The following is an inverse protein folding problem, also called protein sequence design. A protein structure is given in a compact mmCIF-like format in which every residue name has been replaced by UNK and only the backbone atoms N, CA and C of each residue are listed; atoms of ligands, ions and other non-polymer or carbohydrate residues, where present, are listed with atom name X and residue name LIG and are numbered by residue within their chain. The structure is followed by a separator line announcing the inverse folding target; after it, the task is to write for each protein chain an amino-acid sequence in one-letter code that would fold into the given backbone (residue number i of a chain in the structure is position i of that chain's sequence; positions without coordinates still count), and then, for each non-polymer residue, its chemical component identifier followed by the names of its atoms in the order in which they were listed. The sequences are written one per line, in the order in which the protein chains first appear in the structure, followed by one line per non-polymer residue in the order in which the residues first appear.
data_IF_540258511060
#
_entry.id   IF_540258511060
#
_cell.length_a   1.000
_cell.length_b   1.000
_cell.length_c   1.000
_cell.angle_alpha   90.00
_cell.angle_beta   90.00
_cell.angle_gamma   90.00
#
_symmetry.space_group_name_H-M   'P 1'
#
loop_
_entity.id
_entity.type
_entity.pdbx_description
1 polymer ?
#
# COMPACT_ATOMS: atom_id res chain seq x y z
N UNK A 1 11.26 -10.31 -6.85
CA UNK A 1 10.45 -10.83 -7.47
C UNK A 1 9.10 -9.88 -7.47
N UNK A 2 8.94 -8.59 -7.88
CA UNK A 2 7.39 -8.03 -8.51
C UNK A 2 8.05 -9.04 -10.08
N UNK A 3 8.73 -8.53 -10.23
CA UNK A 3 9.44 -9.14 -11.83
C UNK A 3 8.66 -10.55 -12.04
N UNK A 4 9.12 -11.60 -11.32
CA UNK A 4 8.55 -12.54 -11.38
C UNK A 4 7.14 -12.90 -11.51
N UNK A 5 6.65 -12.37 -10.48
CA UNK A 5 5.39 -12.29 -10.27
C UNK A 5 4.62 -12.03 -11.58
N UNK A 6 4.83 -11.36 -12.37
CA UNK A 6 4.88 -10.39 -13.50
C UNK A 6 4.51 -11.64 -14.63
N UNK A 7 4.88 -13.19 -14.47
CA UNK A 7 5.54 -13.69 -15.66
C UNK A 7 5.38 -15.06 -15.33
N UNK A 8 4.64 -15.64 -16.22
CA UNK A 8 4.04 -17.06 -16.52
C UNK A 8 4.85 -17.58 -15.90
N UNK A 9 4.93 -19.12 -15.23
CA UNK A 9 5.49 -20.33 -14.95
C UNK A 9 6.35 -20.02 -14.13
N UNK A 10 6.71 -19.03 -13.16
CA UNK A 10 7.98 -18.76 -12.44
C UNK A 10 7.46 -18.96 -10.84
N UNK A 11 6.18 -19.95 -10.38
CA UNK A 11 5.90 -20.16 -9.03
C UNK A 11 7.08 -20.85 -8.89
N UNK A 12 7.42 -21.93 -8.99
CA UNK A 12 8.75 -22.87 -8.19
C UNK A 12 10.00 -21.42 -8.50
N UNK A 13 10.51 -20.46 -9.24
CA UNK A 13 11.27 -19.80 -9.10
C UNK A 13 11.45 -19.25 -8.01
N UNK A 14 9.86 -18.50 -7.47
CA UNK A 14 9.37 -17.97 -6.58
C UNK A 14 9.80 -18.55 -5.33
N UNK A 15 9.21 -19.93 -5.24
CA UNK A 15 9.47 -20.65 -3.99
C UNK A 15 10.79 -20.44 -3.64
N UNK A 16 11.78 -21.01 -4.33
CA UNK A 16 13.07 -21.29 -4.29
C UNK A 16 13.65 -19.92 -3.60
N UNK A 17 12.93 -19.05 -4.42
CA UNK A 17 13.99 -17.43 -3.68
C UNK A 17 13.28 -16.86 -2.52
N UNK A 18 12.51 -17.33 -2.26
CA UNK A 18 11.36 -17.33 -0.81
C UNK A 18 12.37 -16.77 0.32
N UNK A 19 13.34 -17.83 0.83
CA UNK A 19 14.11 -17.61 1.81
C UNK A 19 15.42 -16.63 1.99
N UNK A 20 16.05 -16.94 0.24
CA UNK A 20 16.73 -15.29 0.43
C UNK A 20 16.13 -14.35 0.19
N UNK A 21 15.03 -14.22 -0.02
CA UNK A 21 14.35 -12.80 0.08
C UNK A 21 14.10 -12.47 1.79
N UNK A 22 13.74 -13.68 2.19
CA UNK A 22 13.46 -13.14 3.60
C UNK A 22 14.76 -13.24 4.72
N UNK A 23 15.44 -13.58 4.36
CA UNK A 23 17.26 -13.37 4.89
C UNK A 23 17.65 -12.26 4.70
N UNK A 24 17.60 -11.61 3.03
CA UNK A 24 18.44 -10.45 2.70
C UNK A 24 17.38 -9.29 3.48
N UNK A 25 16.37 -9.04 3.46
CA UNK A 25 14.82 -8.14 4.42
C UNK A 25 15.58 -8.46 6.27
N UNK A 26 15.59 -9.50 6.46
CA UNK A 26 15.58 -9.81 7.99
C UNK A 26 17.10 -9.01 8.58
N UNK A 27 18.25 -9.63 7.43
CA UNK A 27 19.14 -8.64 7.97
C UNK A 27 19.66 -7.28 7.71
N UNK A 28 18.40 -6.61 6.28
CA UNK A 28 18.52 -5.21 6.17
C UNK A 28 18.33 -4.73 6.97
N UNK A 29 16.86 -5.32 7.78
CA UNK A 29 15.76 -4.60 8.48
C UNK A 29 16.73 -4.39 10.05
N UNK A 30 17.42 -5.75 10.62
CA UNK A 30 18.10 -5.72 11.98
C UNK A 30 19.43 -5.70 11.95
N UNK A 31 20.80 -6.07 10.34
CA UNK A 31 21.78 -6.11 10.70
C UNK A 31 22.15 -4.72 10.62
N UNK A 32 21.41 -3.53 10.21
CA UNK A 32 22.79 -2.29 9.95
C UNK A 32 21.61 -1.75 11.35
N UNK A 33 21.10 -1.67 12.29
CA UNK A 33 20.40 -1.66 13.24
C UNK A 33 21.76 -0.63 14.19
N UNK A 34 22.03 0.60 13.88
CA UNK A 34 22.59 1.42 15.09
C UNK A 34 21.54 1.62 16.46
N UNK A 35 21.82 1.29 17.52
CA UNK A 35 20.86 1.66 18.97
C UNK A 35 21.16 3.15 19.14
N UNK A 36 21.44 3.99 18.20
CA UNK A 36 21.12 5.67 18.50
C UNK A 36 19.77 6.12 18.82
N UNK A 37 19.35 6.75 19.59
CA UNK A 37 17.93 6.85 19.85
C UNK A 37 17.69 8.06 18.77
N UNK A 38 18.75 9.22 18.43
CA UNK A 38 18.36 9.76 17.13
C UNK A 38 17.75 9.44 15.93
N UNK A 39 17.97 8.21 15.61
CA UNK A 39 17.45 6.83 14.51
C UNK A 39 16.45 6.03 14.77
N UNK A 40 15.79 6.08 16.05
CA UNK A 40 14.81 5.36 16.41
C UNK A 40 13.19 5.39 15.44
N UNK A 41 13.38 6.68 15.20
CA UNK A 41 11.90 6.82 13.93
C UNK A 41 12.68 5.40 12.83
N UNK A 42 14.10 6.16 12.35
CA UNK A 42 13.91 5.36 10.82
C UNK A 42 13.79 3.85 11.20
N UNK A 43 14.74 3.41 12.34
CA UNK A 43 14.66 2.37 12.33
C UNK A 43 13.16 1.76 12.68
N UNK A 44 11.98 1.99 13.02
CA UNK A 44 10.80 2.10 13.13
C UNK A 44 10.60 1.79 11.93
N UNK A 45 10.70 2.96 11.03
CA UNK A 45 10.14 2.88 9.83
C UNK A 45 10.85 2.30 9.06
N UNK A 46 12.07 1.38 8.96
CA UNK A 46 12.92 0.49 8.25
C UNK A 46 11.87 -0.86 8.79
N UNK A 47 11.66 -1.00 10.22
CA UNK A 47 10.72 -2.43 10.46
C UNK A 47 9.68 -2.50 9.86
N UNK A 48 9.22 -1.33 9.82
CA UNK A 48 7.66 -1.49 8.90
C UNK A 48 7.61 -2.05 7.25
N UNK A 49 8.74 -1.29 6.88
CA UNK A 49 9.03 -1.38 5.54
C UNK A 49 9.44 -3.01 5.39
N UNK A 50 10.82 -3.39 6.25
CA UNK A 50 11.00 -4.87 6.14
C UNK A 50 9.52 -5.78 6.02
N UNK A 51 8.97 -5.57 7.31
CA UNK A 51 7.70 -6.65 7.27
C UNK A 51 6.17 -6.56 6.16
N UNK A 52 6.40 -5.24 5.58
CA UNK A 52 5.47 -4.94 4.46
C UNK A 52 6.30 -5.71 3.09
N UNK A 53 7.91 -5.40 2.87
CA UNK A 53 8.34 -6.22 2.15
C UNK A 53 8.30 -7.92 1.97
N UNK A 54 7.84 -8.60 3.35
CA UNK A 54 8.08 -10.01 3.71
C UNK A 54 6.68 -10.30 3.12
N UNK A 55 5.56 -9.96 4.20
CA UNK A 55 3.90 -9.90 3.61
C UNK A 55 3.98 -9.84 2.04
N UNK A 56 4.33 -8.75 1.41
CA UNK A 56 4.07 -9.02 -0.05
C UNK A 56 4.87 -9.97 -1.18
N UNK A 57 6.03 -10.36 -0.64
CA UNK A 57 7.29 -11.46 -0.47
C UNK A 57 6.36 -12.73 -0.43
N UNK A 58 5.96 -12.97 0.69
CA UNK A 58 4.97 -13.78 0.71
C UNK A 58 3.44 -14.45 -0.03
N UNK A 59 2.94 -13.16 -0.14
CA UNK A 59 1.54 -13.13 -1.07
C UNK A 59 2.01 -13.41 -2.76
N UNK A 60 2.93 -12.83 -3.34
CA UNK A 60 3.67 -12.84 -4.47
C UNK A 60 4.42 -14.54 -4.66
N UNK A 61 4.70 -14.74 -3.48
CA UNK A 61 5.16 -16.44 -3.58
C UNK A 61 4.18 -17.17 -3.96
N UNK A 62 3.12 -17.32 -2.75
CA UNK A 62 1.71 -18.15 -2.77
C UNK A 62 0.97 -17.99 -3.80
N UNK A 63 0.60 -17.23 -4.59
CA UNK A 63 0.15 -16.97 -5.57
C UNK A 63 0.67 -17.37 -6.96
N UNK A 64 -0.09 -18.59 -7.08
CA UNK A 64 0.11 -19.55 -8.37
C UNK A 64 -0.05 -19.16 -9.73
N UNK A 65 -0.71 -18.56 -10.03
CA UNK A 65 -1.33 -17.68 -10.71
C UNK A 65 -0.26 -16.29 -11.32
N UNK A 66 0.38 -16.26 -10.43
CA UNK A 66 0.84 -14.97 -10.94
C UNK A 66 -0.12 -13.81 -10.35
N UNK A 67 0.53 -12.20 -11.12
CA UNK A 67 -0.21 -11.24 -10.47
C UNK A 67 -0.81 -10.65 -12.00
N UNK A 68 -1.90 -10.72 -12.71
CA UNK A 68 -2.92 -10.03 -13.72
C UNK A 68 -3.47 -8.66 -13.38
N UNK A 69 -2.56 -7.67 -14.72
CA UNK A 69 -2.86 -6.39 -14.50
C UNK A 69 -4.30 -6.39 -15.01
N UNK A 70 -5.23 -5.59 -14.81
CA UNK A 70 -6.86 -4.96 -15.02
C UNK A 70 -6.54 -5.65 -16.35
N UNK A 71 -7.41 -6.12 -17.14
CA UNK A 71 -7.66 -6.18 -18.92
C UNK A 71 -6.76 -7.82 -18.97
N UNK A 72 -5.81 -8.31 -18.36
CA UNK A 72 -4.95 -8.96 -19.12
C UNK A 72 -5.72 -10.02 -18.64
N UNK A 73 -5.93 -10.91 -19.48
CA UNK A 73 -6.66 -12.66 -19.35
C UNK A 73 -5.27 -13.90 -18.98
N UNK A 74 -3.98 -13.16 -19.46
CA UNK A 74 -3.08 -14.30 -19.32
C UNK A 74 -1.24 -13.23 -19.20
N UNK A 75 -0.43 -14.29 -18.44
CA UNK A 75 0.95 -13.78 -18.31
C UNK A 75 1.39 -13.97 -19.49
N UNK A 76 2.47 -13.19 -19.34
CA UNK A 76 3.37 -13.49 -20.86
C UNK A 76 4.57 -14.34 -20.32
N UNK A 77 4.92 -15.59 -20.67
CA UNK A 77 5.91 -16.40 -20.50
C UNK A 77 7.36 -15.33 -20.60
N UNK A 78 7.97 -16.21 -19.45
CA UNK A 78 9.55 -15.46 -19.50
C UNK A 78 10.45 -15.55 -20.84
N UNK A 79 10.19 -16.87 -21.55
CA UNK A 79 11.31 -16.48 -22.98
C UNK A 79 10.35 -15.67 -23.66
N UNK A 80 9.26 -15.31 -23.73
CA UNK A 80 8.75 -14.65 -24.81
C UNK A 80 8.83 -12.76 -24.71
N UNK A 81 10.02 -12.42 -25.51
CA UNK A 81 9.98 -11.27 -25.74
C UNK A 81 8.44 -10.62 -25.94
N UNK A 82 8.33 -9.27 -24.96
CA UNK A 82 6.97 -8.63 -25.62
C UNK A 82 6.96 -8.58 -26.96
N UNK A 83 6.14 -8.64 -27.70
CA UNK A 83 5.81 -8.98 -29.17
C UNK A 83 5.89 -7.46 -29.44
N UNK A 84 6.94 -7.55 -30.54
CA UNK A 84 6.64 -6.12 -30.83
C UNK A 84 5.76 -5.15 -31.16
N UNK A 85 5.29 -4.12 -31.14
CA UNK A 85 3.67 -3.94 -30.81
C UNK A 85 3.47 -4.03 -32.23
N UNK A 86 2.55 -4.94 -32.28
CA UNK A 86 2.01 -5.35 -33.89
C UNK A 86 1.10 -4.67 -34.51
N UNK A 87 2.24 -4.13 -35.98
CA UNK A 87 1.01 -3.05 -36.33
C UNK A 87 -0.15 -3.03 -36.49
N UNK A 88 -1.18 -2.15 -36.18
CA UNK A 88 -2.16 -2.40 -35.74
C UNK A 88 -2.91 -2.25 -37.52
N UNK A 89 -3.37 -3.73 -37.52
CA UNK A 89 -3.91 -3.75 -38.67
C UNK A 89 -4.84 -3.30 -39.19
N UNK A 90 -4.97 -2.15 -39.94
CA UNK A 90 -6.03 -1.22 -39.70
C UNK A 90 -7.27 -1.80 -40.51
N UNK A 91 -7.78 -2.18 -40.38
CA UNK A 91 -9.28 -3.20 -40.96
C UNK A 91 -10.45 -3.22 -39.59
N UNK A 92 -10.85 -1.78 -40.00
CA UNK A 92 -12.23 -1.57 -39.04
C UNK A 92 -12.49 -1.55 -38.08
N UNK A 93 -13.17 -0.21 -37.19
CA UNK A 93 -13.88 0.63 -37.78
C UNK A 93 -14.11 1.33 -36.66
N UNK A 94 -14.47 3.20 -37.31
CA UNK A 94 -14.94 4.10 -36.52
C UNK A 94 -13.88 4.80 -35.22
N UNK A 95 -13.00 5.66 -36.01
CA UNK A 95 -12.93 7.28 -35.66
C UNK A 95 -12.40 7.24 -34.21
N UNK A 96 -11.47 7.27 -33.56
CA UNK A 96 -10.42 7.78 -33.00
C UNK A 96 -8.90 7.75 -33.63
N UNK A 97 -8.81 9.50 -34.06
CA UNK A 97 -7.14 9.38 -34.16
C UNK A 97 -6.22 9.76 -33.05
N UNK A 98 -6.01 9.09 -32.61
CA UNK A 98 -5.49 9.32 -31.02
C UNK A 98 -4.39 8.24 -31.45
N UNK A 99 -3.06 8.65 -31.71
CA UNK A 99 -2.11 8.23 -32.06
C UNK A 99 -1.33 7.31 -30.66
N UNK A 100 -1.20 6.25 -31.15
CA UNK A 100 -0.61 5.44 -30.18
C UNK A 100 0.27 6.37 -29.10
N UNK A 101 0.09 6.76 -28.49
CA UNK A 101 0.87 7.28 -27.41
C UNK A 101 2.11 6.24 -26.59
N UNK A 102 3.01 6.40 -27.59
CA UNK A 102 4.33 5.52 -26.78
C UNK A 102 4.90 6.18 -25.19
N UNK A 103 4.95 6.05 -24.34
CA UNK A 103 4.93 6.57 -22.85
C UNK A 103 6.60 6.52 -23.07
N UNK A 104 7.29 7.55 -23.00
CA UNK A 104 8.57 8.05 -22.82
C UNK A 104 9.14 7.20 -21.37
N UNK A 105 8.83 6.61 -20.56
CA UNK A 105 8.99 5.79 -20.10
C UNK A 105 9.51 4.13 -20.69
N UNK A 106 8.61 3.48 -21.22
CA UNK A 106 8.73 2.51 -21.99
C UNK A 106 10.09 2.48 -22.94
N UNK A 107 10.20 3.94 -23.24
CA UNK A 107 11.96 4.09 -23.45
C UNK A 107 12.99 4.05 -23.07
N UNK A 108 12.63 4.36 -21.49
CA UNK A 108 13.80 4.73 -20.21
C UNK A 108 14.62 3.36 -19.95
N UNK A 109 13.19 3.08 -19.32
CA UNK A 109 13.27 1.95 -18.03
C UNK A 109 13.34 0.41 -18.95
N UNK A 110 14.06 -0.68 -18.57
CA UNK A 110 14.26 -1.82 -18.95
C UNK A 110 12.92 -2.62 -18.96
N UNK A 111 12.21 -3.57 -19.49
CA UNK A 111 11.00 -3.89 -19.15
C UNK A 111 10.78 -4.81 -17.57
N UNK A 112 11.77 -4.93 -17.08
CA UNK A 112 11.70 -5.72 -16.05
C UNK A 112 11.42 -4.63 -14.30
N UNK A 113 11.88 -3.69 -14.94
CA UNK A 113 11.96 -2.62 -13.83
C UNK A 113 10.66 -1.98 -14.11
N UNK A 114 10.23 -1.82 -15.28
CA UNK A 114 8.92 -1.60 -15.36
C UNK A 114 7.42 -2.11 -14.70
N UNK A 115 7.72 -3.48 -15.09
CA UNK A 115 7.01 -4.82 -14.46
C UNK A 115 7.09 -4.93 -12.92
N UNK A 116 8.21 -4.21 -12.51
CA UNK A 116 8.32 -4.25 -10.48
C UNK A 116 7.78 -2.87 -10.19
N UNK A 117 8.22 -1.77 -10.80
CA UNK A 117 7.59 -0.50 -10.55
C UNK A 117 5.35 -0.45 -10.60
N UNK A 118 5.52 -1.27 -11.87
CA UNK A 118 3.96 -1.85 -11.62
C UNK A 118 3.75 -2.29 -10.46
N UNK A 119 4.06 -3.82 -10.49
CA UNK A 119 3.95 -4.39 -9.47
C UNK A 119 4.25 -3.46 -7.51
N UNK A 120 5.06 -2.70 -7.59
CA UNK A 120 4.98 -2.02 -6.55
C UNK A 120 4.11 -0.90 -6.16
N UNK A 121 3.73 -0.59 -7.73
CA UNK A 121 2.38 0.74 -7.91
C UNK A 121 0.71 -0.17 -7.11
N UNK A 122 0.75 -1.44 -7.03
CA UNK A 122 -0.33 -2.52 -6.59
C UNK A 122 -0.01 -2.35 -5.50
N UNK A 123 0.94 -2.20 -4.27
CA UNK A 123 0.83 -1.87 -2.83
C UNK A 123 0.23 -0.82 -2.42
N UNK A 124 -0.43 0.29 -3.65
CA UNK A 124 -1.42 1.10 -3.33
C UNK A 124 -3.03 0.61 -3.59
N UNK A 125 -2.85 -0.84 -4.09
CA UNK A 125 -4.24 -0.93 -4.58
C UNK A 125 -4.55 0.07 -5.89
N UNK A 126 -3.40 0.52 -6.82
CA UNK A 126 -4.07 0.57 -7.92
C UNK A 126 -3.29 -0.54 -9.16
N UNK A 127 -4.42 -0.59 -9.72
CA UNK A 127 -3.84 -1.53 -11.02
C UNK A 127 -4.17 -2.79 -11.19
N UNK A 128 -4.52 -3.50 -9.73
CA UNK A 128 -4.95 -5.05 -10.31
C UNK A 128 -6.36 -5.08 -9.51
N UNK A 129 -6.16 -5.95 -10.99
CA UNK A 129 -8.07 -6.63 -11.36
C UNK A 129 -8.71 -7.77 -9.78
N UNK A 130 -7.52 -8.88 -9.46
CA UNK A 130 -7.72 -9.68 -8.72
C UNK A 130 -7.98 -9.47 -7.34
N UNK A 131 -7.27 -8.25 -6.43
CA UNK A 131 -7.90 -7.96 -5.17
C UNK A 131 -9.74 -7.30 -5.12
N UNK A 132 -10.05 -7.35 -6.42
CA UNK A 132 -11.31 -6.70 -6.95
C UNK A 132 -12.90 -8.11 -6.74
N UNK A 133 -12.29 -8.90 -6.41
CA UNK A 133 -13.11 -10.39 -6.41
C UNK A 133 -13.25 -10.27 -4.65
N UNK A 134 -12.67 -9.73 -3.89
CA UNK A 134 -12.84 -10.33 -2.40
C UNK A 134 -13.41 -8.68 -1.58
N UNK A 135 -12.43 -8.08 -1.96
CA UNK A 135 -12.79 -6.62 -0.97
C UNK A 135 -12.09 -5.49 -1.58
N UNK A 136 -12.31 -4.61 -1.98
CA UNK A 136 -11.44 -3.24 -2.59
C UNK A 136 -12.17 -2.10 -2.07
N UNK A 137 -10.85 -1.31 -1.27
CA UNK A 137 -11.40 -0.03 -1.06
C UNK A 137 -11.08 1.12 -1.81
N UNK A 138 -11.63 1.41 -2.72
CA UNK A 138 -11.86 2.65 -4.11
C UNK A 138 -11.51 4.19 -2.80
N UNK A 139 -10.41 5.00 -3.64
CA UNK A 139 -10.42 6.35 -3.18
C UNK A 139 -11.93 6.87 -2.91
N UNK A 140 -12.25 8.03 -1.87
CA UNK A 140 -13.51 8.84 -2.01
C UNK A 140 -14.66 9.06 -2.70
N UNK A 141 -15.94 8.56 -2.89
CA UNK A 141 -16.19 8.90 -4.41
C UNK A 141 -17.09 10.47 -4.22
N UNK A 142 -16.60 11.80 -3.34
CA UNK A 142 -16.52 12.94 -3.95
C UNK A 142 -16.11 13.53 -4.76
N UNK A 143 -14.93 13.05 -5.29
CA UNK A 143 -14.00 14.08 -6.47
C UNK A 143 -14.76 13.06 -7.88
N UNK A 144 -15.28 14.67 -8.41
CA UNK A 144 -15.99 13.81 -10.22
C UNK A 144 -14.71 13.11 -10.74
N UNK A 145 -15.41 12.20 -11.32
CA UNK A 145 -14.07 11.25 -12.26
C UNK A 145 -13.14 12.06 -12.82
N UNK A 146 -12.18 11.74 -12.37
CA UNK A 146 -10.81 12.66 -13.06
C UNK A 146 -10.76 12.27 -14.84
N UNK A 147 -11.73 13.54 -15.42
CA UNK A 147 -11.75 13.37 -17.10
C UNK A 147 -10.27 13.51 -17.91
N UNK A 148 -9.48 14.35 -16.61
CA UNK A 148 -8.19 14.47 -17.47
C UNK A 148 -7.06 14.20 -16.45
N UNK A 149 -5.41 13.38 -16.90
CA UNK A 149 -4.36 13.63 -16.32
C UNK A 149 -3.92 14.75 -15.23
N UNK A 150 -4.02 16.05 -15.78
CA UNK A 150 -3.72 17.27 -15.57
C UNK A 150 -4.40 17.01 -13.83
N UNK A 151 -5.83 17.07 -13.60
CA UNK A 151 -6.77 17.36 -12.78
C UNK A 151 -6.18 16.19 -11.92
N UNK A 152 -6.44 15.00 -11.57
CA UNK A 152 -5.31 13.95 -11.32
C UNK A 152 -4.13 14.30 -10.42
N UNK A 153 -3.53 14.69 -11.14
CA UNK A 153 -2.19 15.12 -10.88
C UNK A 153 -2.31 16.54 -9.80
N UNK A 154 -2.69 17.48 -10.06
CA UNK A 154 -2.84 18.58 -9.93
C UNK A 154 -3.77 18.57 -8.69
N UNK A 155 -4.53 17.45 -8.34
CA UNK A 155 -5.43 17.42 -6.77
C UNK A 155 -4.56 16.55 -5.61
N UNK A 156 -3.73 15.62 -6.71
CA UNK A 156 -2.39 14.73 -6.12
C UNK A 156 -1.41 15.75 -5.19
N UNK A 157 -0.50 16.68 -6.25
CA UNK A 157 0.23 17.89 -5.79
C UNK A 157 -1.12 18.54 -4.45
N UNK A 158 -1.47 18.55 -4.33
CA UNK A 158 -2.47 19.75 -3.59
C UNK A 158 -2.82 18.86 -2.23
N UNK A 159 -3.64 17.23 -2.16
CA UNK A 159 -2.95 16.53 -1.34
C UNK A 159 -2.12 16.12 -0.63
N UNK A 160 -0.79 16.11 -1.86
CA UNK A 160 0.69 15.83 -0.95
C UNK A 160 0.41 16.94 -0.19
N UNK A 161 0.66 18.61 -0.47
CA UNK A 161 1.17 19.49 -0.12
C UNK A 161 0.28 20.12 1.17
N UNK A 162 -0.94 19.08 0.97
CA UNK A 162 -1.75 19.78 2.28
C UNK A 162 -1.57 18.96 3.44
N UNK A 163 -1.06 17.82 3.27
CA UNK A 163 -0.79 16.55 4.26
C UNK A 163 0.70 17.32 4.90
N UNK A 164 1.92 17.65 3.74
CA UNK A 164 2.82 18.15 4.11
C UNK A 164 2.69 18.62 5.36
N UNK A 165 2.18 20.05 4.83
CA UNK A 165 2.17 21.04 5.77
C UNK A 165 1.53 21.12 7.19
N UNK A 166 0.13 20.05 6.98
CA UNK A 166 -0.22 19.35 8.64
C UNK A 166 0.92 18.86 8.95
N UNK A 167 1.76 17.62 8.48
CA UNK A 167 2.95 16.90 9.28
C UNK A 167 3.92 17.96 9.69
N UNK A 168 4.15 19.11 8.87
CA UNK A 168 5.51 19.96 9.16
C UNK A 168 4.90 20.67 10.64
N UNK A 169 3.82 21.25 10.85
CA UNK A 169 3.15 21.91 11.63
C UNK A 169 3.12 21.03 13.06
N UNK A 170 2.48 19.92 12.90
CA UNK A 170 2.37 19.00 13.79
C UNK A 170 3.96 18.32 14.51
N UNK A 171 5.17 18.68 13.59
CA UNK A 171 6.53 18.40 14.05
C UNK A 171 6.81 19.56 14.92
N UNK A 172 6.72 21.04 13.91
CA UNK A 172 6.93 22.26 15.03
C UNK A 172 6.25 21.89 16.15
N UNK A 173 4.75 21.74 16.42
CA UNK A 173 3.93 21.93 17.61
C UNK A 173 5.24 20.52 18.66
N UNK A 174 5.09 19.89 18.16
CA UNK A 174 6.58 18.69 19.45
C UNK A 174 7.55 19.64 19.18
N UNK A 175 8.01 19.77 18.81
CA UNK A 175 9.43 20.46 18.93
C UNK A 175 9.45 21.74 19.80
N UNK A 176 8.09 22.59 20.18
CA UNK A 176 7.90 23.43 21.14
C UNK A 176 7.54 23.03 22.49
N UNK A 177 7.30 21.26 22.57
CA UNK A 177 7.24 20.89 24.52
C UNK A 177 8.79 21.00 24.75
N UNK A 178 8.95 21.49 25.95
CA UNK A 178 9.83 20.80 26.60
C UNK A 178 10.23 19.57 27.20
N UNK A 179 11.64 19.14 26.74
CA UNK A 179 11.86 17.92 27.41
C UNK A 179 11.65 16.71 25.99
N UNK A 180 11.17 17.13 24.78
CA UNK A 180 10.33 16.20 23.88
C UNK A 180 11.71 16.19 23.09
N UNK A 181 11.91 15.01 22.43
CA UNK A 181 13.16 15.40 21.24
C UNK A 181 14.88 15.33 22.10
N UNK A 182 14.67 15.63 23.53
CA UNK A 182 16.49 15.07 24.21
C UNK A 182 16.78 13.72 23.70
N UNK A 183 17.95 13.89 23.70
CA UNK A 183 18.68 12.24 23.52
C UNK A 183 18.41 11.74 25.35
N UNK A 184 18.38 12.29 26.40
CA UNK A 184 18.18 11.34 27.43
C UNK A 184 16.18 11.16 27.36
N UNK A 185 15.02 11.37 26.55
CA UNK A 185 14.02 11.18 26.32
C UNK A 185 12.94 11.18 27.15
N UNK A 186 12.04 12.22 27.22
CA UNK A 186 11.28 12.58 28.28
C UNK A 186 10.16 11.94 28.05
N UNK A 187 9.23 11.92 29.67
CA UNK A 187 7.97 11.26 29.43
C UNK A 187 7.17 12.14 28.84
N UNK A 188 6.01 11.80 28.43
CA UNK A 188 4.62 12.71 27.49
C UNK A 188 4.41 13.34 29.39
N UNK A 189 4.32 13.21 30.50
CA UNK A 189 3.78 13.66 31.86
C UNK A 189 4.97 14.27 31.92
N UNK A 190 4.52 15.77 32.13
CA UNK A 190 5.57 16.60 32.54
C UNK A 190 4.96 16.73 33.95
N UNK A 191 6.36 16.46 34.76
CA UNK A 191 6.19 16.35 36.24
C UNK A 191 6.16 17.38 36.67
N UNK A 192 6.49 19.28 36.27
CA UNK A 192 5.70 19.97 37.00
C UNK A 192 5.19 20.83 36.65
N UNK A 193 3.87 20.08 35.81
CA UNK A 193 2.39 20.81 36.13
C UNK A 193 1.48 19.98 37.14
N UNK A 194 0.52 20.54 37.40
CA UNK A 194 -1.19 20.52 37.94
C UNK A 194 -1.47 19.05 37.45
N UNK A 195 -1.92 18.30 38.49
CA UNK A 195 -2.71 16.91 37.70
C UNK A 195 -3.19 16.84 36.21
N UNK A 196 -4.21 17.97 35.85
CA UNK A 196 -5.43 18.14 35.43
C UNK A 196 -4.24 18.97 34.11
N UNK A 197 -3.61 19.93 34.26
CA UNK A 197 -2.90 20.29 32.88
C UNK A 197 -1.75 19.64 32.12
N UNK A 198 -1.51 18.48 33.26
CA UNK A 198 -0.33 17.73 32.95
C UNK A 198 -1.26 16.60 31.95
N UNK A 199 -2.29 16.18 32.02
CA UNK A 199 -3.38 14.74 31.25
C UNK A 199 -3.75 15.93 30.34
N UNK A 200 -4.01 17.26 30.25
CA UNK A 200 -4.93 17.67 29.01
C UNK A 200 -3.40 17.30 27.95
N UNK A 201 -2.14 18.19 28.59
CA UNK A 201 -0.64 18.13 27.56
C UNK A 201 -0.67 16.65 27.15
N UNK A 202 -0.83 15.83 27.69
CA UNK A 202 -0.71 14.28 27.27
C UNK A 202 -1.41 13.53 26.44
N UNK A 203 -2.62 14.26 26.37
CA UNK A 203 -3.73 14.04 25.71
C UNK A 203 -3.67 14.08 23.84
N UNK A 204 -3.10 16.01 24.14
CA UNK A 204 -3.17 16.50 23.01
C UNK A 204 -1.66 16.21 22.20
N UNK A 205 -0.63 16.10 23.32
CA UNK A 205 0.33 15.46 22.55
C UNK A 205 -0.04 14.18 21.82
N UNK A 206 -0.58 12.89 22.06
CA UNK A 206 -1.20 12.16 21.87
C UNK A 206 -2.18 11.78 20.41
N UNK A 207 -3.11 13.21 20.48
CA UNK A 207 -3.86 13.40 19.57
C UNK A 207 -3.06 13.84 18.17
N UNK A 208 -2.10 14.75 18.23
CA UNK A 208 -1.13 15.09 17.39
C UNK A 208 -0.27 14.40 17.06
N UNK A 209 0.23 13.04 17.77
CA UNK A 209 1.20 11.51 17.34
C UNK A 209 0.15 11.03 15.94
N UNK A 210 -1.34 10.79 16.69
CA UNK A 210 -1.64 10.36 15.65
C UNK A 210 -2.05 11.04 14.45
N UNK A 211 -2.39 12.81 14.06
CA UNK A 211 -2.29 13.30 12.71
C UNK A 211 -1.18 13.70 12.44
N UNK A 212 0.54 12.83 12.95
CA UNK A 212 1.46 12.89 12.43
C UNK A 212 0.97 11.81 11.82
N UNK A 213 1.36 10.75 12.46
CA UNK A 213 1.34 9.19 11.26
C UNK A 213 0.28 8.93 10.51
N UNK A 214 -1.28 9.88 10.43
CA UNK A 214 -1.66 9.42 9.42
C UNK A 214 -1.38 11.01 8.48
N UNK A 215 -1.02 12.19 8.72
CA UNK A 215 -0.43 12.47 7.67
C UNK A 215 0.95 12.20 6.94
N UNK A 216 1.45 11.39 8.04
CA UNK A 216 3.14 11.03 7.52
C UNK A 216 2.67 9.82 6.45
N UNK A 217 1.71 9.16 6.73
CA UNK A 217 1.45 8.08 6.04
C UNK A 217 0.59 8.53 4.38
N UNK A 218 -0.07 9.75 4.19
CA UNK A 218 -0.68 10.60 3.45
C UNK A 218 0.27 10.84 2.63
N UNK A 219 1.56 11.64 3.39
CA UNK A 219 2.42 12.34 2.45
C UNK A 219 3.33 11.42 1.83
N UNK A 220 3.63 10.37 2.24
CA UNK A 220 4.61 8.67 1.52
C UNK A 220 3.42 8.38 0.43
N UNK A 221 2.09 8.26 0.76
CA UNK A 221 1.32 8.01 -0.37
C UNK A 221 1.24 9.17 -1.41
N UNK A 222 1.00 10.13 -1.01
CA UNK A 222 1.08 11.41 -2.08
C UNK A 222 2.48 11.13 -3.28
N UNK A 223 3.75 11.25 -2.50
CA UNK A 223 4.82 11.03 -2.83
C UNK A 223 5.17 10.29 -4.05
N UNK A 224 4.91 8.57 -3.63
CA UNK A 224 4.93 7.54 -4.53
C UNK A 224 4.26 7.85 -5.58
N UNK A 225 2.46 8.64 -5.54
CA UNK A 225 1.78 8.48 -6.21
C UNK A 225 2.09 9.59 -6.91
N UNK A 226 2.72 10.51 -7.01
CA UNK A 226 3.27 11.23 -8.18
C UNK A 226 4.13 10.87 -8.57
N UNK A 227 5.66 9.96 -7.87
CA UNK A 227 6.57 9.37 -8.88
C UNK A 227 5.99 8.24 -9.17
N UNK A 228 4.77 7.79 -9.29
CA UNK A 228 4.26 6.66 -10.01
C UNK A 228 3.52 6.96 -11.48
N UNK A 229 2.84 8.05 -11.34
CA UNK A 229 2.10 8.58 -12.28
C UNK A 229 2.97 9.49 -12.94
N UNK A 230 3.37 10.70 -12.37
CA UNK A 230 4.92 11.20 -13.04
C UNK A 230 5.74 10.45 -13.99
N UNK A 231 6.47 9.17 -13.00
CA UNK A 231 7.36 8.43 -13.89
C UNK A 231 6.97 7.43 -15.09
N UNK A 232 5.58 6.67 -14.29
CA UNK A 232 5.49 5.64 -15.69
C UNK A 232 4.15 6.05 -16.52
N UNK A 233 3.71 7.66 -16.27
CA UNK A 233 2.68 8.11 -16.99
C UNK A 233 1.13 6.44 -17.13
N UNK A 234 0.87 5.85 -15.90
CA UNK A 234 0.21 5.82 -15.71
C UNK A 234 -1.08 5.96 -15.81
N UNK A 235 -2.06 5.73 -17.06
CA UNK A 235 -3.06 6.32 -17.20
C UNK A 235 -4.26 6.22 -16.22
N UNK A 236 -4.59 6.86 -15.35
CA UNK A 236 -5.97 6.26 -14.39
C UNK A 236 -6.85 5.84 -15.70
N UNK A 237 -7.31 4.80 -15.14
CA UNK A 237 -8.30 4.48 -15.77
C UNK A 237 -9.47 4.70 -15.50
N UNK A 238 -10.78 5.49 -16.27
CA UNK A 238 -11.61 6.98 -16.31
C UNK A 238 -12.88 6.14 -15.63
N UNK A 239 -13.11 4.69 -15.94
CA UNK A 239 -14.39 4.13 -15.65
C UNK A 239 -14.06 3.17 -14.81
N UNK A 240 -13.15 2.98 -13.65
CA UNK A 240 -12.82 1.87 -12.44
C UNK A 240 -14.16 1.74 -11.44
N UNK A 241 -14.57 0.57 -11.38
CA UNK A 241 -16.01 0.50 -10.37
C UNK A 241 -15.98 1.32 -9.51
N UNK A 242 -16.91 1.87 -8.59
CA UNK A 242 -17.05 3.16 -7.60
C UNK A 242 -17.12 1.97 -6.75
N UNK A 243 -16.25 1.80 -5.91
CA UNK A 243 -16.73 0.79 -4.72
C UNK A 243 -16.14 1.26 -3.19
N UNK A 244 -16.88 2.09 -2.64
CA UNK A 244 -16.26 2.90 -1.70
C UNK A 244 -16.23 2.18 -0.28
N UNK A 245 -15.32 1.94 0.86
CA UNK A 245 -15.22 1.42 2.22
C UNK A 245 -14.42 2.06 2.84
N UNK A 246 -14.66 3.42 3.58
CA UNK A 246 -13.69 3.88 4.68
C UNK A 246 -13.61 3.40 5.54
N UNK A 247 -12.22 2.75 5.81
CA UNK A 247 -12.14 1.85 7.50
C UNK A 247 -12.64 3.41 8.48
N UNK A 248 -12.20 4.95 8.57
CA UNK A 248 -12.73 5.66 9.19
C UNK A 248 -14.46 6.33 8.92
N UNK A 249 -15.04 5.86 8.15
CA UNK A 249 -16.48 5.81 8.03
C UNK A 249 -17.38 4.57 8.37
N UNK A 250 -16.44 3.85 9.46
CA UNK A 250 -17.27 3.22 10.33
C UNK A 250 -17.88 3.92 11.55
N UNK A 251 -19.03 3.89 11.67
CA UNK A 251 -19.55 4.97 12.41
C UNK A 251 -19.49 4.51 14.11
N UNK A 252 -19.21 3.00 13.81
CA UNK A 252 -18.64 2.39 15.41
C UNK A 252 -17.40 1.62 15.19
N UNK A 253 -16.61 1.69 15.96
CA UNK A 253 -15.10 0.91 16.37
C UNK A 253 -15.92 -0.65 15.89
N UNK A 254 -17.08 -0.77 16.51
CA UNK A 254 -17.13 -2.66 16.14
C UNK A 254 -17.02 -2.97 14.46
N UNK A 255 -17.76 -2.39 13.75
CA UNK A 255 -17.88 -2.25 12.48
C UNK A 255 -16.06 -2.16 11.91
N UNK A 256 -16.01 -1.30 12.51
CA UNK A 256 -13.85 -1.33 11.70
C UNK A 256 -13.77 -2.75 11.84
N UNK A 257 -13.67 -2.96 13.44
CA UNK A 257 -13.07 -4.56 13.68
C UNK A 257 -13.72 -5.76 12.46
N UNK A 258 -14.53 -5.61 12.81
CA UNK A 258 -15.51 -6.49 11.94
C UNK A 258 -15.01 -6.25 10.35
N UNK A 259 -14.84 -5.31 9.68
CA UNK A 259 -14.63 -4.83 8.39
C UNK A 259 -13.14 -5.35 8.29
N UNK A 260 -11.95 -4.92 9.52
CA UNK A 260 -10.88 -5.47 9.04
C UNK A 260 -10.48 -6.79 9.23
N UNK A 261 -11.37 -7.51 10.57
CA UNK A 261 -11.52 -8.87 10.46
C UNK A 261 -11.35 -10.08 8.89
N UNK A 262 -11.96 -9.47 7.76
CA UNK A 262 -12.23 -10.34 6.64
C UNK A 262 -13.53 -11.48 7.02
N UNK A 263 -14.27 -11.46 8.25
CA UNK A 263 -15.35 -11.96 8.26
C UNK A 263 -16.78 -11.39 7.60
N UNK A 264 -17.51 -12.08 6.88
CA UNK A 264 -18.14 -11.87 6.07
C UNK A 264 -19.92 -12.69 7.57
N UNK A 265 -20.47 -11.73 7.74
CA UNK A 265 -21.45 -12.69 8.47
C UNK A 265 -21.48 -13.71 8.05
N UNK A 266 -21.02 -15.05 8.85
CA UNK A 266 -22.03 -15.74 8.50
C UNK A 266 -23.18 -16.37 8.24
N UNK A 267 -23.78 -15.89 7.03
CA UNK A 267 -24.82 -16.65 6.50
C UNK A 267 -25.12 -18.17 7.11
N UNK A 268 -25.85 -18.35 8.15
CA UNK A 268 -25.94 -19.16 9.21
C UNK A 268 -26.29 -20.71 8.20
N UNK A 269 -26.48 -21.11 6.84
CA UNK A 269 -26.78 -21.81 6.10
C UNK A 269 -25.79 -22.53 5.02
N UNK A 270 -24.37 -22.82 5.79
CA UNK A 270 -23.14 -23.65 4.81
C UNK A 270 -22.21 -23.70 5.59
N UNK A 271 -22.17 -24.39 6.92
CA UNK A 271 -21.45 -25.05 7.81
C UNK A 271 -22.19 -26.38 8.17
N UNK A 272 -22.21 -27.39 7.67
CA UNK A 272 -22.81 -28.90 7.75
C UNK A 272 -21.96 -28.94 9.09
N UNK A 273 -22.67 -29.89 10.10
CA UNK A 273 -22.27 -30.25 11.28
C UNK A 273 -20.71 -31.31 11.34
N UNK A 274 -20.22 -31.22 10.28
CA UNK A 274 -18.91 -32.04 10.36
C UNK A 274 -17.72 -30.86 10.64
N UNK A 275 -17.57 -29.49 10.62
CA UNK A 275 -16.56 -28.35 10.44
C UNK A 275 -16.39 -28.11 11.51
N UNK A 276 -17.47 -27.83 12.31
CA UNK A 276 -17.70 -27.65 13.68
C UNK A 276 -16.68 -28.09 14.55
N UNK A 277 -16.64 -29.56 13.91
CA UNK A 277 -15.77 -30.46 15.21
C UNK A 277 -14.13 -30.63 15.34
N UNK A 278 -14.10 -30.12 13.59
CA UNK A 278 -12.45 -29.83 13.91
C UNK A 278 -11.90 -28.35 14.25
N UNK A 279 -12.35 -27.85 13.98
CA UNK A 279 -12.22 -26.22 14.84
C UNK A 279 -12.16 -26.38 16.54
N UNK A 280 -13.14 -26.89 16.70
CA UNK A 280 -13.13 -27.21 18.56
C UNK A 280 -11.80 -28.19 18.94
N UNK A 281 -11.58 -29.55 17.80
CA UNK A 281 -10.23 -29.85 18.81
C UNK A 281 -9.40 -29.35 18.18
N UNK A 282 -9.15 -28.30 17.19
CA UNK A 282 -7.93 -27.55 16.90
C UNK A 282 -7.31 -26.73 18.41
N UNK A 283 -8.89 -26.25 18.58
CA UNK A 283 -8.62 -25.28 20.25
C UNK A 283 -8.45 -25.87 21.34
N UNK A 284 -9.14 -26.95 21.24
CA UNK A 284 -8.68 -27.73 22.87
C UNK A 284 -7.03 -28.28 23.00
N UNK A 285 -6.08 -27.83 21.91
CA UNK A 285 -5.15 -28.67 22.06
C UNK A 285 -3.68 -27.14 21.54
N UNK A 286 -4.57 -25.99 22.29
CA UNK A 286 -3.66 -25.09 22.19
C UNK A 286 -3.67 -24.40 23.86
N UNK A 287 -4.43 -24.91 25.00
CA UNK A 287 -4.31 -24.69 26.48
C UNK A 287 -3.08 -24.96 26.36
#
# INVERSE_FOLDING_TARGET
MGYLARRRDTHTIRLLLLPTILVVVIHGTYGYGGFNREYAFYTWLRGLAGLSTIAMTLDFTFTHEGRLKIGESSLTPINEQSPPPSPVSSESSTSSNVPPHESVAERSLPPWALDTLEVCSTLRGIGLERLRQGRIIVPHPRNPPFTTLTHFMRTSIISFIKNYLILDLCLVVFKSFPGIGTPLGGSIYLSGLPLFHRHTVALLLSIFSGFTLISGFNVLNGAATLAGVGLLRAVPLPNGPRSSIIPGAADSPTRFLDKASGTKPLTKNVLGPRRLLLVNALLANLG
#
